data_IF_191994796002
#
_entry.id   IF_191994796002
#
_cell.length_a   1.000
_cell.length_b   1.000
_cell.length_c   1.000
_cell.angle_alpha   90.00
_cell.angle_beta   90.00
_cell.angle_gamma   90.00
#
_symmetry.space_group_name_H-M   'P 1'
#
loop_
_entity.id
_entity.type
_entity.pdbx_description
1 polymer ?
#
# COMPACT_ATOMS: atom_id res chain seq x y z
N UNK A 1 43.43 6.74 -7.72
CA UNK A 1 42.24 6.85 -7.57
C UNK A 1 41.54 5.92 -6.85
N UNK A 2 40.86 5.43 -6.04
CA UNK A 2 40.77 4.50 -5.41
C UNK A 2 39.58 3.96 -6.19
N UNK A 3 39.14 2.57 -6.82
CA UNK A 3 37.59 2.36 -7.06
C UNK A 3 36.86 1.51 -6.49
N UNK A 4 36.39 2.48 -5.39
CA UNK A 4 35.09 1.67 -4.68
C UNK A 4 34.01 0.34 -5.64
N UNK A 5 34.56 -1.02 -4.79
CA UNK A 5 34.12 -1.98 -5.37
C UNK A 5 32.73 -1.77 -4.18
N UNK A 6 31.25 -1.66 -5.02
CA UNK A 6 30.35 -1.80 -3.84
C UNK A 6 30.28 -3.16 -3.82
N UNK A 7 29.69 -3.71 -2.10
CA UNK A 7 29.77 -4.65 -1.65
C UNK A 7 28.48 -5.77 -2.23
N UNK A 8 29.49 -6.80 -2.51
CA UNK A 8 28.46 -7.76 -3.54
C UNK A 8 27.21 -8.08 -2.98
N UNK A 9 26.79 -7.65 -1.62
CA UNK A 9 25.09 -8.07 -1.26
C UNK A 9 24.48 -6.99 -1.73
N UNK A 10 25.04 -5.74 -1.65
CA UNK A 10 23.95 -4.59 -2.52
C UNK A 10 24.01 -5.00 -3.59
N UNK A 11 24.88 -5.49 -4.75
CA UNK A 11 24.59 -5.75 -5.99
C UNK A 11 23.48 -6.94 -6.00
N UNK A 12 23.06 -8.24 -5.48
CA UNK A 12 22.40 -9.19 -5.38
C UNK A 12 21.11 -8.71 -4.86
N UNK A 13 21.09 -7.62 -4.05
CA UNK A 13 19.56 -7.73 -3.33
C UNK A 13 18.90 -6.08 -4.75
N UNK A 14 19.66 -5.74 -5.35
CA UNK A 14 19.27 -4.63 -6.53
C UNK A 14 18.83 -5.99 -7.71
N UNK A 15 19.24 -6.77 -7.95
CA UNK A 15 19.21 -7.48 -8.92
C UNK A 15 17.96 -8.15 -8.55
N UNK A 16 17.54 -8.53 -7.04
CA UNK A 16 15.96 -9.47 -6.97
C UNK A 16 14.84 -8.25 -6.60
N UNK A 17 15.43 -7.31 -6.34
CA UNK A 17 14.34 -5.73 -6.42
C UNK A 17 14.04 -6.09 -8.41
N UNK A 18 14.53 -5.74 -8.71
CA UNK A 18 14.69 -5.45 -10.57
C UNK A 18 13.70 -6.38 -11.11
N UNK A 19 14.25 -8.05 -10.38
CA UNK A 19 13.55 -8.98 -10.88
C UNK A 19 11.53 -9.00 -10.93
N UNK A 20 11.40 -8.84 -9.03
CA UNK A 20 10.09 -8.39 -8.62
C UNK A 20 9.64 -7.26 -8.88
N UNK A 21 10.29 -5.88 -9.45
CA UNK A 21 9.56 -4.90 -10.12
C UNK A 21 9.69 -5.57 -11.86
N UNK A 22 9.76 -6.37 -11.88
CA UNK A 22 9.48 -6.70 -13.63
C UNK A 22 7.99 -8.14 -13.37
N UNK A 23 8.43 -8.62 -12.40
CA UNK A 23 7.23 -9.61 -12.00
C UNK A 23 6.16 -8.66 -12.09
N UNK A 24 5.86 -8.24 -11.31
CA UNK A 24 5.01 -6.83 -10.96
C UNK A 24 4.72 -6.07 -12.26
N UNK A 25 5.61 -5.83 -13.32
CA UNK A 25 5.00 -5.15 -14.47
C UNK A 25 4.62 -6.03 -15.59
N UNK A 26 4.71 -6.98 -15.67
CA UNK A 26 4.40 -8.50 -16.10
C UNK A 26 3.16 -8.52 -15.69
N UNK A 27 2.41 -8.71 -14.69
CA UNK A 27 1.12 -9.40 -14.08
C UNK A 27 0.31 -8.22 -14.41
N UNK A 28 0.38 -6.62 -14.36
CA UNK A 28 -0.29 -5.39 -14.78
C UNK A 28 -0.57 -5.22 -16.16
N UNK A 29 0.35 -5.84 -17.18
CA UNK A 29 0.45 -6.32 -18.13
C UNK A 29 -0.57 -7.21 -18.80
N UNK A 30 -0.55 -8.61 -17.76
CA UNK A 30 -1.60 -9.58 -18.22
C UNK A 30 -3.04 -9.17 -17.77
N UNK A 31 -2.94 -8.53 -16.74
CA UNK A 31 -4.39 -8.24 -16.05
C UNK A 31 -5.19 -7.21 -16.82
N UNK A 32 -4.24 -6.22 -17.62
CA UNK A 32 -4.76 -5.25 -18.61
C UNK A 32 -5.74 -5.54 -20.01
N UNK A 33 -4.53 -7.07 -20.16
CA UNK A 33 -4.57 -7.50 -21.60
C UNK A 33 -6.04 -8.38 -21.60
N UNK A 34 -6.09 -9.85 -20.01
CA UNK A 34 -7.04 -10.14 -19.61
C UNK A 34 -8.76 -9.74 -19.87
N UNK A 35 -8.56 -8.00 -19.16
CA UNK A 35 -9.80 -7.15 -19.13
C UNK A 35 -10.08 -6.68 -20.60
N UNK A 36 -8.99 -6.40 -21.31
CA UNK A 36 -9.27 -5.91 -22.70
C UNK A 36 -10.33 -7.10 -23.41
N UNK A 37 -9.51 -8.04 -23.26
CA UNK A 37 -10.42 -9.18 -24.03
C UNK A 37 -11.63 -9.63 -23.32
N UNK A 38 -11.93 -9.53 -21.55
CA UNK A 38 -13.13 -9.95 -21.26
C UNK A 38 -14.25 -8.88 -21.07
N UNK A 39 -13.48 -7.74 -21.79
CA UNK A 39 -14.85 -6.71 -21.65
C UNK A 39 -15.05 -5.74 -22.69
N UNK A 40 -14.20 -6.54 -23.98
CA UNK A 40 -14.49 -5.56 -25.12
C UNK A 40 -13.69 -4.29 -25.08
N UNK A 41 -13.09 -3.84 -24.66
CA UNK A 41 -11.94 -2.54 -24.32
C UNK A 41 -10.47 -2.49 -25.13
N UNK A 42 -9.87 -1.35 -24.66
CA UNK A 42 -8.73 -1.14 -24.94
C UNK A 42 -7.68 -0.50 -24.40
N UNK A 43 -7.76 -0.45 -22.93
CA UNK A 43 -7.20 0.10 -21.86
C UNK A 43 -5.52 -0.01 -22.15
N UNK A 44 -5.02 0.68 -22.42
CA UNK A 44 -3.46 1.54 -22.03
C UNK A 44 -2.78 0.57 -21.04
N UNK A 45 -1.31 -0.20 -21.06
CA UNK A 45 -0.41 -0.43 -20.05
C UNK A 45 -0.47 1.02 -19.08
N UNK A 46 -0.43 1.11 -17.88
CA UNK A 46 -0.98 2.20 -16.78
C UNK A 46 0.78 1.91 -16.39
N UNK A 47 1.32 3.56 -16.14
CA UNK A 47 2.32 3.83 -15.52
C UNK A 47 2.38 3.11 -14.45
N UNK A 48 3.62 2.36 -14.09
CA UNK A 48 4.15 2.17 -12.54
C UNK A 48 5.07 2.86 -11.59
N UNK A 49 4.74 2.90 -10.75
CA UNK A 49 6.09 3.36 -9.69
C UNK A 49 6.08 2.26 -7.93
N UNK A 50 7.13 2.39 -7.42
CA UNK A 50 7.32 1.63 -6.37
C UNK A 50 8.70 2.44 -5.38
N UNK A 51 7.36 3.28 -5.00
CA UNK A 51 7.76 4.87 -4.31
C UNK A 51 6.54 4.46 -3.00
N UNK A 52 5.66 3.64 -3.01
CA UNK A 52 5.29 3.88 -1.43
C UNK A 52 5.91 3.20 -0.26
N UNK A 53 5.39 4.08 0.81
CA UNK A 53 5.98 4.11 2.44
C UNK A 53 4.94 4.02 2.96
N UNK A 54 5.64 3.24 4.06
CA UNK A 54 4.02 2.46 5.59
C UNK A 54 3.17 1.64 5.04
N UNK A 55 2.49 1.49 5.93
CA UNK A 55 1.57 0.67 5.57
C UNK A 55 0.76 -0.07 4.54
N UNK A 56 0.57 0.89 3.69
CA UNK A 56 -0.39 0.60 2.21
C UNK A 56 0.83 -0.17 0.95
N UNK A 57 -0.05 -1.33 0.84
CA UNK A 57 0.86 -2.00 -0.51
C UNK A 57 0.57 -1.54 -1.58
N UNK A 58 -0.74 -1.01 -1.73
CA UNK A 58 -0.35 -0.67 -3.48
C UNK A 58 -1.66 0.84 -3.43
N UNK A 59 -1.67 1.55 -4.21
CA UNK A 59 -2.93 2.41 -5.33
C UNK A 59 -2.58 3.08 -6.39
N UNK A 60 -4.06 3.25 -6.73
CA UNK A 60 -4.09 3.03 -8.46
C UNK A 60 -4.55 5.24 -8.01
N UNK A 61 -3.66 5.46 -8.62
CA UNK A 61 -3.77 7.18 -8.71
C UNK A 61 -5.18 7.20 -10.38
N UNK A 62 -6.28 7.22 -10.26
CA UNK A 62 -6.87 7.16 -11.09
C UNK A 62 -7.13 7.96 -12.31
N UNK A 63 -6.58 9.32 -12.10
CA UNK A 63 -6.60 10.37 -13.11
C UNK A 63 -5.36 10.39 -14.18
N UNK A 64 -4.07 9.25 -13.52
CA UNK A 64 -3.07 9.45 -14.15
C UNK A 64 -3.16 8.31 -14.59
N UNK A 65 -3.58 7.56 -14.75
CA UNK A 65 -3.93 6.26 -15.19
C UNK A 65 -2.32 5.46 -14.78
N UNK A 66 -2.34 5.13 -13.13
CA UNK A 66 -1.07 5.06 -12.64
C UNK A 66 -1.44 4.18 -11.46
N UNK A 67 -0.38 3.16 -11.17
CA UNK A 67 -0.28 2.22 -10.32
C UNK A 67 1.01 2.77 -9.43
N UNK A 68 0.94 2.38 -8.07
CA UNK A 68 1.95 2.45 -6.97
C UNK A 68 1.85 1.18 -6.36
N UNK A 69 3.05 0.85 -6.27
CA UNK A 69 3.55 -0.46 -5.17
C UNK A 69 4.41 -0.22 -4.17
N UNK A 70 4.31 -0.81 -3.07
CA UNK A 70 5.24 -0.19 -1.97
C UNK A 70 6.35 -1.42 -1.88
N UNK A 71 7.91 -1.06 -2.11
CA UNK A 71 8.83 -2.18 -2.25
C UNK A 71 9.27 -3.22 -1.12
N UNK A 72 8.91 -2.61 -0.35
CA UNK A 72 9.01 -3.12 1.06
C UNK A 72 8.31 -4.47 1.07
N UNK A 73 7.27 -4.15 1.48
CA UNK A 73 5.73 -5.11 1.06
C UNK A 73 6.14 -5.95 0.28
N UNK A 74 6.14 -5.79 -1.23
CA UNK A 74 6.50 -6.33 -2.17
C UNK A 74 7.78 -7.38 -1.76
N UNK A 75 8.69 -6.97 -1.49
CA UNK A 75 9.74 -8.07 -1.23
C UNK A 75 9.49 -8.99 -0.03
N UNK A 76 8.68 -8.62 1.17
CA UNK A 76 8.05 -9.43 2.15
C UNK A 76 7.39 -10.81 1.42
N UNK A 77 6.47 -10.21 0.85
CA UNK A 77 4.95 -10.95 0.23
C UNK A 77 5.61 -11.10 -0.92
N UNK A 78 5.99 -11.80 -2.11
CA UNK A 78 6.11 -11.48 -3.48
C UNK A 78 4.87 -12.13 -4.09
N UNK A 79 4.61 -13.34 -4.33
CA UNK A 79 3.69 -14.22 -4.58
C UNK A 79 2.34 -13.33 -4.24
N UNK A 80 1.87 -13.21 -2.81
CA UNK A 80 0.57 -12.95 -2.88
C UNK A 80 0.45 -11.13 -2.80
N UNK A 81 1.54 -10.41 -3.31
CA UNK A 81 1.69 -9.38 -3.67
C UNK A 81 1.01 -9.12 -4.85
N UNK A 82 1.52 -9.89 -5.63
CA UNK A 82 1.30 -10.73 -7.38
C UNK A 82 -0.43 -10.88 -7.43
N UNK A 83 -0.62 -11.87 -6.56
CA UNK A 83 -1.73 -12.89 -6.49
C UNK A 83 -2.90 -11.40 -6.38
N UNK A 84 -2.97 -10.66 -5.44
CA UNK A 84 -3.79 -10.23 -4.68
C UNK A 84 -4.04 -8.79 -5.11
N UNK A 85 -2.33 -7.86 -4.53
CA UNK A 85 -2.60 -6.30 -4.87
C UNK A 85 -2.89 -5.69 -6.29
N UNK A 86 -2.15 -6.74 -7.30
CA UNK A 86 -1.81 -6.12 -8.79
C UNK A 86 -3.04 -6.22 -9.39
N UNK A 87 -4.23 -7.39 -8.69
CA UNK A 87 -5.46 -7.02 -9.47
C UNK A 87 -6.44 -6.18 -9.03
N UNK A 88 -5.75 -6.04 -7.58
CA UNK A 88 -7.08 -5.11 -6.50
C UNK A 88 -6.49 -3.40 -7.40
N UNK A 89 -5.54 -3.17 -7.42
CA UNK A 89 -5.32 -2.32 -8.16
C UNK A 89 -5.56 -1.67 -9.22
N UNK A 90 -5.45 -2.75 -10.22
CA UNK A 90 -5.62 -2.72 -11.99
C UNK A 90 -7.54 -2.46 -11.55
N UNK A 91 -8.18 -2.89 -10.47
CA UNK A 91 -9.42 -3.06 -10.81
C UNK A 91 -10.24 -1.28 -10.41
N UNK A 92 -9.08 -0.93 -9.54
CA UNK A 92 -9.53 0.16 -9.40
C UNK A 92 -9.39 1.55 -10.74
N UNK A 93 -8.41 1.38 -11.65
CA UNK A 93 -8.36 1.76 -13.20
C UNK A 93 -9.16 1.92 -13.56
N UNK A 94 -9.55 -0.19 -13.90
CA UNK A 94 -10.54 -0.52 -14.77
C UNK A 94 -12.16 0.65 -14.54
N UNK A 95 -12.62 0.32 -13.14
CA UNK A 95 -13.92 0.69 -12.89
C UNK A 95 -13.90 2.50 -13.29
N UNK A 96 -12.62 2.86 -13.02
CA UNK A 96 -12.54 4.40 -13.00
C UNK A 96 -13.33 4.53 -14.26
N UNK A 97 -12.19 4.33 -15.13
CA UNK A 97 -12.44 4.04 -16.70
C UNK A 97 -13.72 3.91 -17.05
N UNK A 98 -14.66 2.55 -16.62
CA UNK A 98 -15.59 2.63 -17.34
C UNK A 98 -16.85 3.23 -16.62
N UNK A 99 -16.80 3.32 -15.06
CA UNK A 99 -18.20 4.00 -14.50
C UNK A 99 -17.79 5.24 -13.59
N UNK A 100 -16.29 5.84 -13.88
CA UNK A 100 -16.04 7.14 -13.47
C UNK A 100 -16.16 6.99 -11.91
N UNK A 101 -16.29 7.60 -11.60
CA UNK A 101 -16.11 8.05 -9.60
C UNK A 101 -17.35 7.30 -9.17
N UNK A 102 -16.96 6.20 -8.58
CA UNK A 102 -17.64 5.37 -7.64
C UNK A 102 -17.70 4.70 -6.65
N UNK A 103 -18.24 4.17 -5.54
CA UNK A 103 -17.83 4.09 -4.18
C UNK A 103 -16.40 3.24 -3.82
N UNK A 104 -15.38 3.43 -3.51
CA UNK A 104 -14.09 2.41 -3.66
C UNK A 104 -14.55 1.06 -2.93
N UNK A 105 -14.23 -0.05 -3.55
CA UNK A 105 -14.84 -1.70 -3.26
C UNK A 105 -16.18 -1.74 -3.31
N UNK A 106 -16.89 -1.03 -4.25
CA UNK A 106 -18.21 -1.09 -4.70
C UNK A 106 -18.26 -2.45 -5.62
N UNK A 107 -19.64 -2.63 -5.76
CA UNK A 107 -20.13 -3.72 -6.52
C UNK A 107 -19.46 -3.74 -7.57
N UNK A 108 -19.27 -2.50 -8.45
CA UNK A 108 -18.39 -2.30 -9.52
C UNK A 108 -17.38 -3.19 -9.62
N UNK A 109 -16.08 -3.05 -8.60
CA UNK A 109 -15.04 -3.38 -8.19
C UNK A 109 -15.05 -4.58 -7.82
N UNK A 110 -16.15 -5.22 -6.88
CA UNK A 110 -16.15 -6.62 -6.99
C UNK A 110 -16.07 -7.89 -7.96
N UNK A 111 -17.20 -6.89 -8.85
CA UNK A 111 -17.91 -7.32 -10.16
C UNK A 111 -16.19 -8.22 -10.62
N UNK A 112 -15.54 -6.41 -11.15
CA UNK A 112 -13.90 -6.85 -11.92
C UNK A 112 -12.97 -7.72 -11.21
N UNK A 113 -12.62 -7.83 -9.86
CA UNK A 113 -11.87 -8.70 -8.53
C UNK A 113 -12.40 -10.36 -9.23
N UNK A 114 -13.53 -10.48 -9.33
CA UNK A 114 -14.16 -11.57 -9.27
C UNK A 114 -14.41 -12.39 -10.47
N UNK A 115 -14.99 -11.50 -11.36
CA UNK A 115 -15.51 -12.14 -12.99
C UNK A 115 -14.49 -11.87 -14.13
N UNK A 116 -13.79 -10.72 -13.88
CA UNK A 116 -12.72 -10.97 -15.04
C UNK A 116 -11.26 -11.18 -14.00
N UNK A 117 -10.75 -11.06 -12.74
CA UNK A 117 -9.67 -11.65 -12.83
C UNK A 117 -9.90 -12.87 -12.09
N UNK A 118 -11.13 -13.68 -11.90
CA UNK A 118 -11.28 -14.65 -10.52
C UNK A 118 -10.49 -14.50 -9.29
N UNK A 119 -10.02 -13.35 -8.79
CA UNK A 119 -10.40 -13.03 -7.56
C UNK A 119 -10.72 -12.54 -6.15
N UNK A 120 -11.06 -13.12 -4.94
CA UNK A 120 -11.60 -12.95 -4.11
C UNK A 120 -11.60 -11.33 -3.93
N UNK A 121 -13.00 -10.58 -3.98
CA UNK A 121 -12.45 -9.41 -3.65
C UNK A 121 -12.37 -8.86 -2.16
N UNK A 122 -11.29 -9.08 -1.55
CA UNK A 122 -10.27 -8.50 0.12
C UNK A 122 -10.11 -7.38 -0.63
N UNK A 123 -10.86 -6.73 0.75
CA UNK A 123 -10.67 -5.15 0.54
C UNK A 123 -9.27 -4.76 1.34
N UNK A 124 -8.33 -5.40 1.85
CA UNK A 124 -7.50 -5.26 2.83
C UNK A 124 -6.84 -6.79 2.67
N UNK A 125 -4.90 -5.99 2.64
CA UNK A 125 -4.17 -7.22 2.78
C UNK A 125 -3.97 -7.93 3.96
N UNK A 126 -3.57 -8.98 4.23
CA UNK A 126 -2.57 -9.32 5.36
C UNK A 126 -1.39 -9.87 6.15
N UNK A 127 -0.67 -8.70 5.20
CA UNK A 127 0.55 -8.73 5.38
C UNK A 127 0.73 -8.55 6.46
N UNK A 128 2.10 -9.25 7.33
CA UNK A 128 2.89 -8.60 8.36
C UNK A 128 3.47 -7.16 7.87
N UNK A 129 2.70 -5.89 8.82
CA UNK A 129 3.24 -4.59 8.45
C UNK A 129 4.63 -4.14 9.65
N UNK A 130 5.01 -4.82 10.59
CA UNK A 130 6.35 -4.40 11.11
C UNK A 130 7.49 -3.62 10.60
N UNK A 131 8.13 -4.34 9.61
CA UNK A 131 8.94 -3.86 9.05
C UNK A 131 8.68 -2.35 8.27
N UNK A 132 7.40 -2.21 8.30
CA UNK A 132 6.85 -0.32 7.22
C UNK A 132 6.43 0.16 8.46
N UNK A 133 6.47 -0.34 9.66
CA UNK A 133 5.46 0.77 11.05
C UNK A 133 6.49 1.53 11.27
N UNK A 134 5.81 2.98 11.43
CA UNK A 134 6.42 3.97 12.06
C UNK A 134 6.76 3.94 13.34
N UNK A 135 7.30 4.82 13.93
CA UNK A 135 8.08 4.53 15.16
C UNK A 135 6.37 5.34 15.99
N UNK A 136 6.66 5.25 16.96
CA UNK A 136 5.03 4.92 17.56
C UNK A 136 5.47 5.83 19.35
N UNK A 137 4.70 6.55 19.71
CA UNK A 137 4.86 6.84 20.94
C UNK A 137 3.64 6.88 22.06
N UNK A 138 3.78 6.09 23.03
CA UNK A 138 2.57 5.46 23.96
C UNK A 138 2.09 6.55 24.72
N UNK A 139 0.40 7.08 24.54
CA UNK A 139 0.04 7.92 25.07
C UNK A 139 -1.13 7.40 26.23
N UNK A 140 -1.15 7.78 27.18
CA UNK A 140 -2.24 7.07 28.38
C UNK A 140 -3.30 7.71 28.57
N UNK A 141 -4.38 7.33 28.74
CA UNK A 141 -5.71 7.43 29.36
C UNK A 141 -6.16 6.95 30.31
N UNK A 142 -6.98 7.14 31.04
CA UNK A 142 -7.85 6.49 32.19
C UNK A 142 -8.18 4.72 31.93
N UNK A 143 -8.39 4.52 30.53
CA UNK A 143 -8.67 3.11 30.44
C UNK A 143 -8.10 2.09 29.66
N UNK A 144 -6.77 2.67 29.06
CA UNK A 144 -5.96 2.37 27.43
C UNK A 144 -4.70 3.11 27.64
N UNK A 145 -3.36 2.50 26.25
CA UNK A 145 -2.09 3.00 26.29
C UNK A 145 -2.47 3.58 24.82
N UNK A 146 -2.25 4.52 23.95
CA UNK A 146 -2.83 4.52 22.75
C UNK A 146 -1.86 4.86 21.81
N UNK A 147 -1.12 4.06 20.96
CA UNK A 147 0.05 4.49 20.52
C UNK A 147 -0.49 5.74 19.43
N UNK A 148 0.46 7.01 19.43
CA UNK A 148 0.70 8.06 18.56
C UNK A 148 1.25 7.64 17.34
N UNK A 149 1.59 8.31 16.30
CA UNK A 149 2.60 8.14 15.23
C UNK A 149 3.01 9.42 15.75
N UNK A 150 4.52 9.51 14.95
CA UNK A 150 5.50 10.33 14.83
C UNK A 150 4.59 11.88 14.82
N UNK A 151 3.87 12.51 13.37
CA UNK A 151 3.10 13.30 13.31
C UNK A 151 2.12 13.79 14.07
N UNK A 152 1.41 12.33 14.77
CA UNK A 152 0.82 13.24 15.71
C UNK A 152 0.63 13.17 17.21
N UNK A 153 2.08 12.72 17.43
CA UNK A 153 3.44 12.88 18.89
C UNK A 153 3.88 14.47 18.62
N UNK A 154 4.57 14.95 17.26
CA UNK A 154 4.84 16.15 17.37
C UNK A 154 3.91 17.51 17.44
N UNK A 155 2.74 16.68 17.05
CA UNK A 155 1.79 18.05 16.81
C UNK A 155 1.08 18.32 18.38
N UNK A 156 1.60 17.25 19.24
CA UNK A 156 1.08 17.03 20.99
C UNK A 156 2.17 18.25 21.53
N UNK A 157 3.80 17.57 21.31
CA UNK A 157 4.58 18.68 21.88
C UNK A 157 4.90 20.02 21.53
N UNK A 158 4.17 20.43 20.13
CA UNK A 158 4.31 21.92 19.91
C UNK A 158 3.40 22.15 20.17
N UNK A 159 2.45 21.66 20.89
CA UNK A 159 1.36 22.47 21.73
C UNK A 159 0.01 22.90 20.77
N UNK A 160 -0.06 21.93 19.55
CA UNK A 160 -0.89 22.33 18.50
C UNK A 160 -2.39 21.77 18.53
N UNK A 161 -2.03 20.47 18.99
CA UNK A 161 -3.56 20.22 19.52
C UNK A 161 -3.63 19.13 20.43
N UNK A 162 -4.73 18.84 21.60
CA UNK A 162 -4.80 17.52 22.49
C UNK A 162 -5.59 16.81 21.63
N UNK A 163 -4.98 15.67 21.76
CA UNK A 163 -6.02 14.56 21.63
C UNK A 163 -6.75 13.87 22.70
N UNK A 164 -7.79 13.47 22.61
CA UNK A 164 -8.88 12.61 23.36
C UNK A 164 -9.24 11.23 23.26
N UNK A 165 -9.08 10.28 24.09
CA UNK A 165 -9.69 9.07 24.35
C UNK A 165 -10.96 8.80 23.91
N UNK A 166 -11.17 7.73 22.49
CA UNK A 166 -12.69 7.88 21.97
C UNK A 166 -13.72 6.95 23.24
N UNK A 167 -12.71 6.31 23.82
CA UNK A 167 -14.11 5.34 24.79
C UNK A 167 -13.92 6.28 26.13
N UNK A 168 -12.97 6.39 26.73
CA UNK A 168 -13.19 7.12 27.73
C UNK A 168 -13.39 8.60 27.76
N UNK A 169 -13.48 9.64 26.61
CA UNK A 169 -13.40 11.15 26.63
C UNK A 169 -12.49 11.67 27.44
N UNK A 170 -11.49 11.10 27.99
CA UNK A 170 -10.06 12.01 28.63
C UNK A 170 -8.88 11.88 27.64
N UNK A 171 -8.28 13.25 27.92
CA UNK A 171 -7.49 13.47 27.42
C UNK A 171 -6.06 12.48 27.47
N UNK A 172 -5.60 12.35 26.06
CA UNK A 172 -4.53 11.66 25.89
C UNK A 172 -2.97 12.35 26.51
N UNK A 173 -2.12 11.62 28.04
CA UNK A 173 -0.90 11.79 27.99
C UNK A 173 0.12 11.14 27.25
N UNK A 174 1.48 11.79 27.44
CA UNK A 174 2.37 11.05 26.90
C UNK A 174 3.14 10.91 28.07
N UNK A 175 3.38 9.78 28.51
CA UNK A 175 4.76 9.52 29.91
C UNK A 175 5.75 8.83 28.65
N UNK A 176 6.63 9.51 29.12
CA UNK A 176 8.15 8.68 28.19
C UNK A 176 7.99 7.50 29.39
N UNK A 177 8.61 6.46 28.63
CA UNK A 177 9.40 5.18 29.07
C UNK A 177 10.18 5.42 30.03
N UNK A 178 10.20 5.57 31.35
CA UNK A 178 11.49 5.56 32.38
C UNK A 178 13.00 4.84 31.29
N UNK A 179 13.99 5.33 31.49
CA UNK A 179 15.19 4.64 30.92
C UNK A 179 15.38 3.37 31.73
#
# INVERSE_FOLDING_TARGET
MPLFTLPAVTIQSAKAMNELHYRITRRVSECISHANLTLNTEFSAPAIRFDIRGKTAGMALLQRWQLRFNPVLLAENPDAFIEEVVPHEVSHLIVFARFGRVRPHGKEWQSVMSQVFDVQPKTTHSFDIKSVEGKTFPYHCECDVIPLSVRRHNKVQRQQVQYVCRRCKQPLVWKPSSP
#
